data_IF_469162370727
#
_entry.id   IF_469162370727
#
_cell.length_a   1.000
_cell.length_b   1.000
_cell.length_c   1.000
_cell.angle_alpha   90.00
_cell.angle_beta   90.00
_cell.angle_gamma   90.00
#
_symmetry.space_group_name_H-M   'P 1'
#
loop_
_entity.id
_entity.type
_entity.pdbx_description
1 polymer ?
#
# COMPACT_ATOMS: atom_id res chain seq x y z
N UNK A 1 -30.89 -17.38 3.66
CA UNK A 1 -29.38 -17.63 4.28
C UNK A 1 -28.03 -17.09 3.66
N UNK A 2 -26.95 -17.21 4.03
CA UNK A 2 -26.15 -17.29 3.27
C UNK A 2 -25.57 -18.98 3.05
N UNK A 3 -24.94 -19.29 1.68
CA UNK A 3 -24.84 -20.46 1.84
C UNK A 3 -23.21 -21.00 0.74
N UNK A 4 -22.60 -21.76 1.55
CA UNK A 4 -21.06 -21.85 1.03
C UNK A 4 -20.74 -23.51 0.62
N UNK A 5 -20.39 -23.33 -0.40
CA UNK A 5 -19.65 -24.67 -1.17
C UNK A 5 -18.03 -24.28 -0.81
N UNK A 6 -17.31 -25.64 -0.64
CA UNK A 6 -15.58 -25.85 -0.96
C UNK A 6 -15.69 -27.26 -1.75
N UNK A 7 -14.10 -26.57 -1.64
CA UNK A 7 -13.28 -28.02 -2.55
C UNK A 7 -12.90 -29.20 -1.22
N UNK A 8 -12.48 -30.45 -2.26
CA UNK A 8 -11.68 -31.02 -1.00
C UNK A 8 -10.50 -30.89 0.31
N UNK A 9 -9.98 -29.90 -0.66
CA UNK A 9 -8.95 -28.77 0.21
C UNK A 9 -9.70 -27.99 1.17
N UNK A 10 -10.93 -27.74 1.33
CA UNK A 10 -11.71 -26.68 2.13
C UNK A 10 -11.80 -24.77 1.57
N UNK A 11 -11.37 -25.07 0.11
CA UNK A 11 -11.33 -23.74 -0.63
C UNK A 11 -12.59 -23.11 -1.12
N UNK A 12 -12.79 -21.92 -0.80
CA UNK A 12 -14.22 -21.65 -0.91
C UNK A 12 -14.86 -21.61 -2.63
N UNK A 13 -15.53 -22.19 -2.94
CA UNK A 13 -15.93 -22.53 -4.66
C UNK A 13 -17.44 -21.66 -4.79
N UNK A 14 -17.99 -21.44 -3.71
CA UNK A 14 -19.19 -20.43 -4.24
C UNK A 14 -19.59 -19.95 -2.81
N UNK A 15 -20.04 -18.72 -2.95
CA UNK A 15 -21.01 -17.91 -1.97
C UNK A 15 -22.32 -17.66 -2.40
N UNK A 16 -23.08 -18.11 -1.95
CA UNK A 16 -24.48 -17.95 -2.26
C UNK A 16 -24.72 -16.76 -1.03
N UNK A 17 -25.65 -15.86 -1.84
CA UNK A 17 -26.57 -14.79 -0.69
C UNK A 17 -28.09 -14.72 -0.94
N UNK A 18 -28.55 -13.98 0.33
CA UNK A 18 -30.01 -14.23 0.71
C UNK A 18 -30.62 -13.58 -0.65
N UNK A 19 -30.29 -12.67 -1.53
CA UNK A 19 -31.08 -11.86 -2.76
C UNK A 19 -30.89 -12.68 -3.66
N UNK A 20 -30.30 -13.52 -3.34
CA UNK A 20 -30.08 -14.58 -4.79
C UNK A 20 -29.28 -14.47 -5.62
N UNK A 21 -28.42 -13.94 -5.24
CA UNK A 21 -26.70 -13.55 -5.56
C UNK A 21 -25.72 -14.47 -5.42
N UNK A 22 -24.94 -14.91 -6.49
CA UNK A 22 -23.79 -15.28 -5.99
C UNK A 22 -22.20 -14.89 -6.38
N UNK A 23 -21.36 -15.60 -5.66
CA UNK A 23 -20.00 -15.80 -6.01
C UNK A 23 -19.26 -16.95 -6.46
N UNK A 24 -18.68 -17.03 -6.98
CA UNK A 24 -17.80 -18.00 -7.22
C UNK A 24 -16.29 -17.75 -7.40
N UNK A 25 -15.40 -19.26 -7.50
CA UNK A 25 -13.69 -19.39 -7.48
C UNK A 25 -13.68 -20.48 -8.12
N UNK A 26 -12.66 -20.15 -9.36
CA UNK A 26 -12.52 -21.30 -9.60
C UNK A 26 -10.85 -21.78 -9.95
N UNK A 27 -10.35 -22.74 -9.11
CA UNK A 27 -8.90 -22.96 -9.32
C UNK A 27 -8.13 -23.75 -10.21
N UNK A 28 -8.05 -23.62 -10.87
CA UNK A 28 -6.67 -23.88 -11.59
C UNK A 28 -5.50 -24.03 -11.50
N UNK A 29 -3.91 -24.82 -12.50
CA UNK A 29 -3.21 -25.19 -11.64
C UNK A 29 -2.18 -23.97 -11.45
N UNK A 30 -2.20 -23.29 -12.68
CA UNK A 30 -1.69 -22.27 -12.63
C UNK A 30 -2.45 -20.35 -12.49
N UNK A 31 -3.66 -20.67 -12.41
CA UNK A 31 -4.57 -19.72 -12.55
C UNK A 31 -5.85 -19.60 -11.83
N UNK A 32 -6.34 -18.80 -10.83
CA UNK A 32 -7.67 -18.16 -9.84
C UNK A 32 -8.59 -17.64 -10.75
N UNK A 33 -9.47 -18.21 -11.15
CA UNK A 33 -10.88 -17.12 -11.45
C UNK A 33 -11.79 -16.69 -10.49
N UNK A 34 -12.39 -14.83 -10.17
CA UNK A 34 -12.80 -15.10 -9.28
C UNK A 34 -14.25 -14.44 -9.93
N UNK A 35 -15.22 -14.72 -9.46
CA UNK A 35 -16.69 -14.28 -10.11
C UNK A 35 -17.50 -13.59 -9.21
N UNK A 36 -17.70 -12.43 -9.67
CA UNK A 36 -18.59 -11.90 -8.48
C UNK A 36 -19.87 -11.74 -9.02
N UNK A 37 -20.50 -11.14 -8.20
CA UNK A 37 -22.12 -11.01 -8.39
C UNK A 37 -23.00 -11.07 -9.75
N UNK A 38 -22.16 -9.80 -10.46
CA UNK A 38 -22.48 -9.60 -12.09
C UNK A 38 -21.83 -10.45 -12.46
N UNK A 39 -20.89 -11.04 -12.59
CA UNK A 39 -20.39 -12.52 -13.73
C UNK A 39 -21.20 -13.66 -13.64
N UNK A 40 -22.17 -13.78 -12.62
CA UNK A 40 -22.31 -15.02 -11.75
C UNK A 40 -23.90 -14.48 -12.62
N UNK A 41 -24.45 -13.35 -12.89
CA UNK A 41 -26.03 -13.34 -13.29
C UNK A 41 -26.46 -13.66 -14.06
N UNK A 42 -25.58 -14.30 -14.90
CA UNK A 42 -26.75 -15.06 -15.47
C UNK A 42 -27.32 -16.37 -15.20
N UNK A 43 -26.73 -16.90 -13.89
CA UNK A 43 -26.76 -18.30 -13.53
C UNK A 43 -27.67 -17.80 -12.23
N UNK A 44 -28.01 -16.82 -11.59
CA UNK A 44 -28.72 -16.15 -10.94
C UNK A 44 -30.24 -16.16 -10.41
N UNK A 45 -30.91 -16.66 -9.17
CA UNK A 45 -31.68 -16.54 -8.57
C UNK A 45 -32.86 -15.68 -9.09
N UNK A 46 -31.53 -13.66 -8.68
CA UNK A 46 -31.67 -12.65 -8.57
C UNK A 46 -32.12 -12.36 -10.37
N UNK A 47 -31.40 -13.06 -10.79
CA UNK A 47 -31.79 -13.00 -12.58
C UNK A 47 -33.53 -12.85 -13.02
N UNK A 48 -33.53 -14.41 -12.94
CA UNK A 48 -34.75 -15.11 -12.74
C UNK A 48 -35.95 -14.50 -12.22
N UNK A 49 -35.81 -13.45 -11.49
CA UNK A 49 -36.74 -13.33 -10.34
C UNK A 49 -37.22 -11.96 -11.10
N UNK A 50 -36.33 -10.92 -11.49
CA UNK A 50 -36.42 -9.54 -12.31
C UNK A 50 -36.70 -9.79 -13.64
N UNK A 51 -36.06 -10.74 -14.44
CA UNK A 51 -36.51 -10.90 -15.79
C UNK A 51 -38.02 -11.02 -15.93
N UNK A 52 -38.85 -11.27 -14.92
CA UNK A 52 -40.03 -11.37 -14.96
C UNK A 52 -41.05 -9.80 -14.64
N UNK A 53 -40.47 -9.25 -14.24
CA UNK A 53 -40.96 -7.47 -14.23
C UNK A 53 -40.82 -6.96 -15.50
N UNK A 54 -41.56 -5.55 -15.45
CA UNK A 54 -41.73 -4.28 -16.63
C UNK A 54 -40.57 -4.15 -16.74
N UNK A 55 -40.26 -3.92 -17.87
CA UNK A 55 -39.03 -2.94 -18.53
C UNK A 55 -38.49 -1.86 -18.10
N UNK A 56 -39.53 -1.31 -17.29
CA UNK A 56 -39.20 0.45 -17.19
C UNK A 56 -39.73 0.32 -15.54
N UNK A 57 -39.69 -0.98 -14.78
CA UNK A 57 -38.76 -1.17 -13.09
C UNK A 57 -37.46 -0.89 -12.99
N UNK A 58 -37.37 -0.42 -12.02
CA UNK A 58 -36.11 0.04 -11.91
C UNK A 58 -34.91 -1.42 -11.75
N UNK A 59 -35.73 -2.76 -11.08
CA UNK A 59 -35.00 -3.47 -10.56
C UNK A 59 -35.12 -4.16 -12.06
N UNK A 60 -35.76 -4.19 -13.48
CA UNK A 60 -35.24 -4.66 -14.40
C UNK A 60 -34.54 -3.76 -15.38
N UNK A 61 -34.26 -2.71 -15.43
CA UNK A 61 -33.64 -1.52 -15.11
C UNK A 61 -31.78 -2.23 -15.00
N UNK A 62 -31.74 -2.19 -13.95
CA UNK A 62 -30.40 -2.88 -12.72
C UNK A 62 -30.08 -4.01 -13.89
N UNK A 63 -30.90 -5.37 -13.82
CA UNK A 63 -30.77 -5.91 -14.76
C UNK A 63 -30.02 -6.07 -15.88
N UNK A 64 -30.82 -5.33 -16.85
CA UNK A 64 -30.42 -4.91 -18.16
C UNK A 64 -28.83 -4.41 -18.24
N UNK A 65 -28.39 -3.64 -17.00
CA UNK A 65 -26.81 -2.79 -16.48
C UNK A 65 -26.15 -3.88 -16.41
N UNK A 66 -26.66 -4.91 -15.54
CA UNK A 66 -25.86 -6.19 -15.15
C UNK A 66 -25.11 -6.88 -16.29
N UNK A 67 -26.51 -7.39 -17.05
CA UNK A 67 -25.87 -8.51 -18.17
C UNK A 67 -24.94 -8.32 -19.08
N UNK A 68 -24.47 -7.15 -19.56
CA UNK A 68 -23.34 -6.76 -20.32
C UNK A 68 -21.54 -7.35 -19.70
N UNK A 69 -21.68 -7.61 -18.34
CA UNK A 69 -21.15 -7.72 -17.22
C UNK A 69 -20.73 -9.21 -17.03
N UNK A 70 -21.73 -9.71 -17.64
CA UNK A 70 -21.77 -11.76 -17.24
C UNK A 70 -20.54 -12.24 -17.50
N UNK A 71 -20.36 -13.20 -17.17
CA UNK A 71 -18.54 -13.87 -17.27
C UNK A 71 -17.31 -13.50 -17.76
N UNK A 72 -17.46 -12.05 -16.44
CA UNK A 72 -16.02 -10.94 -16.77
C UNK A 72 -14.98 -11.29 -15.85
N UNK A 73 -14.55 -12.50 -15.38
CA UNK A 73 -14.18 -13.06 -14.16
C UNK A 73 -12.32 -12.45 -14.05
N UNK A 74 -12.35 -11.95 -13.00
CA UNK A 74 -10.80 -11.32 -12.40
C UNK A 74 -9.86 -12.86 -12.17
N UNK A 75 -8.96 -12.82 -13.40
CA UNK A 75 -8.37 -14.08 -13.36
C UNK A 75 -6.44 -13.46 -12.89
N UNK A 76 -6.48 -14.16 -11.90
CA UNK A 76 -4.93 -14.68 -11.38
C UNK A 76 -4.22 -15.37 -12.40
N UNK A 77 -2.84 -15.35 -12.59
CA UNK A 77 -1.87 -16.09 -12.81
C UNK A 77 -0.58 -16.47 -12.08
N UNK A 78 -0.17 -17.53 -11.06
CA UNK A 78 0.71 -17.53 -10.64
C UNK A 78 1.86 -18.02 -10.96
N UNK A 79 3.01 -18.17 -10.54
CA UNK A 79 4.46 -18.88 -11.01
C UNK A 79 4.09 -20.30 -9.97
N UNK A 80 5.26 -20.61 -10.04
CA UNK A 80 5.71 -21.98 -9.64
C UNK A 80 5.73 -21.89 -7.70
N UNK A 81 6.34 -20.72 -7.55
CA UNK A 81 6.22 -20.56 -6.09
C UNK A 81 4.64 -19.99 -5.52
N UNK A 82 3.71 -19.64 -6.30
CA UNK A 82 2.53 -19.57 -5.89
C UNK A 82 2.23 -18.18 -6.34
N UNK A 83 3.00 -17.12 -6.65
CA UNK A 83 2.82 -15.70 -6.48
C UNK A 83 2.43 -15.19 -7.71
N UNK A 84 1.96 -14.07 -7.67
CA UNK A 84 1.17 -13.52 -8.30
C UNK A 84 1.83 -12.70 -9.47
N UNK A 85 1.90 -13.03 -10.94
CA UNK A 85 2.48 -12.67 -11.97
C UNK A 85 2.18 -12.06 -12.58
N UNK A 86 0.68 -12.11 -13.04
CA UNK A 86 -0.40 -11.51 -14.04
C UNK A 86 -1.50 -11.43 -13.71
N UNK A 87 -1.96 -10.26 -13.37
CA UNK A 87 -3.64 -10.18 -13.29
C UNK A 87 -4.63 -9.38 -14.37
N UNK A 88 -5.87 -10.37 -14.67
CA UNK A 88 -6.28 -9.91 -16.00
C UNK A 88 -7.80 -9.07 -15.51
N UNK A 89 -8.08 -8.29 -15.99
CA UNK A 89 -9.73 -8.01 -15.66
C UNK A 89 -10.33 -8.00 -16.92
N UNK A 90 -11.19 -8.64 -17.00
CA UNK A 90 -11.84 -8.95 -17.69
C UNK A 90 -13.04 -7.31 -18.33
N UNK A 91 -13.13 -6.92 -19.19
CA UNK A 91 -14.47 -5.80 -19.41
C UNK A 91 -15.62 -5.55 -20.14
N UNK A 92 -15.83 -7.40 -20.82
CA UNK A 92 -16.64 -7.41 -21.47
C UNK A 92 -16.69 -7.32 -22.65
N UNK A 93 -15.86 -6.21 -23.30
CA UNK A 93 -15.95 -5.40 -24.50
C UNK A 93 -14.59 -5.80 -25.25
N UNK A 94 -13.94 -7.30 -25.11
CA UNK A 94 -12.74 -7.46 -25.35
C UNK A 94 -11.44 -6.56 -24.96
N UNK A 95 -11.55 -5.96 -24.31
CA UNK A 95 -10.42 -4.46 -23.53
C UNK A 95 -10.05 -5.44 -22.64
N UNK A 96 -9.06 -6.64 -22.13
CA UNK A 96 -8.65 -6.83 -21.02
C UNK A 96 -7.91 -5.83 -20.25
N UNK A 97 -8.27 -5.67 -18.74
CA UNK A 97 -6.92 -4.58 -18.25
C UNK A 97 -6.08 -5.94 -17.78
N UNK A 98 -4.91 -6.06 -18.16
CA UNK A 98 -3.55 -6.71 -17.66
C UNK A 98 -2.59 -6.18 -16.87
N UNK A 99 -2.46 -6.46 -15.98
CA UNK A 99 -1.26 -5.92 -14.99
C UNK A 99 -0.09 -6.93 -14.51
N UNK A 100 0.63 -6.61 -15.13
CA UNK A 100 1.99 -7.70 -14.75
C UNK A 100 2.82 -7.55 -13.62
N UNK A 101 3.70 -8.54 -12.58
CA UNK A 101 4.60 -8.36 -11.09
C UNK A 101 5.74 -8.97 -11.91
N UNK A 102 6.53 -8.32 -12.09
CA UNK A 102 7.87 -8.90 -12.10
C UNK A 102 8.42 -9.33 -10.66
N UNK A 103 9.46 -10.07 -10.32
CA UNK A 103 9.67 -10.70 -9.07
C UNK A 103 11.27 -10.68 -9.32
N UNK A 104 12.56 -10.19 -8.07
CA UNK A 104 13.77 -10.30 -8.66
C UNK A 104 13.80 -11.51 -8.14
N UNK A 105 15.04 -11.83 -7.91
CA UNK A 105 16.12 -13.64 -7.32
C UNK A 105 15.28 -13.33 -6.08
N UNK A 106 15.39 -12.88 -5.41
CA UNK A 106 15.18 -13.26 -3.69
C UNK A 106 13.09 -13.46 -3.64
N UNK A 107 13.08 -13.03 -4.70
CA UNK A 107 11.11 -13.07 -4.32
C UNK A 107 10.17 -11.82 -4.38
N UNK A 108 10.67 -10.89 -4.30
CA UNK A 108 10.38 -9.42 -3.97
C UNK A 108 9.69 -9.15 -5.11
N UNK A 109 8.75 -8.39 -5.15
CA UNK A 109 8.53 -7.67 -6.62
C UNK A 109 9.57 -6.57 -7.10
N UNK A 110 10.02 -6.69 -8.10
CA UNK A 110 10.76 -5.46 -8.91
C UNK A 110 10.34 -4.56 -9.64
N UNK A 111 9.43 -4.99 -10.41
CA UNK A 111 8.26 -4.27 -11.12
C UNK A 111 6.78 -4.76 -11.35
N UNK A 112 6.22 -3.62 -11.50
CA UNK A 112 4.95 -3.72 -12.01
C UNK A 112 4.55 -2.68 -13.01
N UNK A 113 4.12 -3.70 -13.91
CA UNK A 113 3.94 -3.17 -15.59
C UNK A 113 2.01 -3.10 -15.35
N UNK A 114 1.42 -1.77 -15.62
CA UNK A 114 0.23 -1.29 -15.65
C UNK A 114 -0.70 -1.99 -16.96
N UNK A 115 -1.93 -1.64 -17.35
CA UNK A 115 -2.69 -1.87 -18.09
C UNK A 115 -2.47 -1.20 -19.35
N UNK A 116 -1.80 -0.44 -19.56
CA UNK A 116 -1.37 0.32 -20.32
C UNK A 116 -0.04 -0.07 -21.29
N UNK A 117 0.66 -1.16 -20.22
CA UNK A 117 1.85 -1.18 -21.15
C UNK A 117 2.79 -0.60 -20.02
N UNK A 118 2.59 0.58 -19.13
CA UNK A 118 3.98 1.24 -18.82
C UNK A 118 4.49 0.38 -17.56
N UNK A 119 5.53 0.65 -16.97
CA UNK A 119 6.53 0.18 -15.89
C UNK A 119 5.60 1.33 -14.77
N UNK A 120 4.46 1.07 -13.85
CA UNK A 120 3.67 1.55 -12.92
C UNK A 120 4.82 2.24 -12.11
N UNK A 121 5.44 0.82 -11.58
CA UNK A 121 6.35 1.17 -10.02
C UNK A 121 7.37 0.22 -10.69
N UNK A 122 9.06 0.54 -10.07
CA UNK A 122 10.06 -0.50 -10.14
C UNK A 122 11.05 0.28 -8.95
N UNK A 123 11.30 -1.31 -8.63
CA UNK A 123 11.87 -1.34 -7.26
C UNK A 123 12.97 -1.48 -7.39
N UNK A 124 14.57 -0.77 -6.76
CA UNK A 124 15.52 -1.62 -6.54
C UNK A 124 16.42 -1.94 -4.83
N UNK A 125 16.85 -3.00 -4.53
CA UNK A 125 16.85 -3.57 -2.88
C UNK A 125 18.09 -3.94 -2.86
N UNK A 126 18.69 -3.45 -2.05
CA UNK A 126 20.33 -4.03 -1.25
C UNK A 126 19.80 -6.08 -1.08
N UNK A 127 21.19 -6.67 -0.72
CA UNK A 127 21.28 -8.30 -0.98
C UNK A 127 20.46 -7.97 0.42
N UNK A 128 20.47 -7.09 1.68
CA UNK A 128 19.15 -7.36 2.50
C UNK A 128 17.71 -6.75 2.50
N UNK A 129 17.26 -6.88 1.08
CA UNK A 129 16.11 -6.50 0.74
C UNK A 129 15.80 -4.96 0.85
N UNK A 130 16.18 -4.07 1.51
CA UNK A 130 15.84 -2.82 1.91
C UNK A 130 15.98 -2.11 0.49
N UNK A 131 14.54 -1.36 0.07
CA UNK A 131 14.31 0.01 -1.00
C UNK A 131 15.10 0.85 -0.48
N UNK A 132 16.39 0.63 -1.91
CA UNK A 132 17.13 2.19 -2.38
C UNK A 132 17.25 2.84 -3.35
N UNK A 133 16.08 2.60 -4.11
CA UNK A 133 15.42 2.88 -5.16
C UNK A 133 14.02 2.45 -5.71
N UNK A 134 13.41 3.76 -5.46
CA UNK A 134 11.82 3.40 -6.20
C UNK A 134 11.68 4.38 -7.09
N UNK A 135 11.17 4.07 -8.34
CA UNK A 135 10.33 4.48 -9.18
C UNK A 135 9.11 4.75 -9.47
N UNK A 136 8.03 5.91 -10.08
CA UNK A 136 6.81 5.43 -9.68
C UNK A 136 6.19 6.45 -10.76
N UNK A 137 5.38 6.18 -11.15
CA UNK A 137 5.06 6.65 -13.18
C UNK A 137 4.33 8.14 -11.86
N UNK A 138 4.00 8.22 -11.50
CA UNK A 138 2.86 9.41 -10.52
C UNK A 138 4.21 9.87 -9.54
N UNK A 139 4.71 9.59 -8.78
CA UNK A 139 5.76 10.35 -7.99
C UNK A 139 7.40 10.28 -8.48
N UNK A 140 7.89 10.10 -9.86
CA UNK A 140 9.24 9.53 -10.27
C UNK A 140 9.92 8.64 -9.17
N UNK A 141 11.17 9.47 -9.48
CA UNK A 141 12.61 8.48 -9.08
C UNK A 141 12.89 8.68 -7.60
N UNK A 142 12.73 7.85 -6.51
CA UNK A 142 13.34 7.98 -5.46
C UNK A 142 14.40 7.15 -4.93
N UNK A 143 15.31 7.58 -4.13
CA UNK A 143 16.72 7.21 -3.97
C UNK A 143 16.76 7.24 -2.41
N UNK A 144 17.85 6.54 -1.89
CA UNK A 144 17.94 6.01 -0.33
C UNK A 144 18.82 5.88 0.34
N UNK A 145 19.74 5.92 0.63
CA UNK A 145 20.97 5.73 1.64
C UNK A 145 20.21 5.37 3.02
N UNK A 146 20.60 4.36 3.45
CA UNK A 146 19.89 3.70 4.62
C UNK A 146 21.33 2.87 5.31
N UNK A 147 21.03 3.11 6.82
CA UNK A 147 22.89 2.66 7.65
C UNK A 147 22.28 1.17 7.98
N UNK A 148 22.99 0.89 8.80
CA UNK A 148 23.33 -0.55 9.05
C UNK A 148 22.07 -1.22 10.25
N UNK A 149 21.17 -0.02 10.52
CA UNK A 149 19.69 -0.67 11.50
C UNK A 149 18.50 -0.24 10.51
N UNK A 150 19.02 -0.10 9.14
CA UNK A 150 17.66 0.25 8.21
C UNK A 150 17.25 1.70 8.18
N UNK A 151 17.72 2.62 8.76
CA UNK A 151 17.24 3.94 8.87
C UNK A 151 17.44 4.81 7.65
N UNK A 152 17.09 5.55 7.26
CA UNK A 152 16.96 6.70 6.23
C UNK A 152 18.14 7.54 6.63
N UNK A 153 19.59 7.49 6.36
CA UNK A 153 20.71 8.39 6.21
C UNK A 153 20.33 9.81 5.24
N UNK A 154 20.06 9.32 3.79
CA UNK A 154 20.08 10.26 2.97
C UNK A 154 19.07 9.88 1.91
N UNK A 155 17.79 10.69 1.47
CA UNK A 155 16.62 10.42 0.43
C UNK A 155 16.57 11.58 -0.56
N UNK A 156 16.81 11.38 -1.75
CA UNK A 156 16.25 12.28 -2.87
C UNK A 156 15.33 11.93 -3.52
N UNK A 157 14.39 12.72 -4.16
CA UNK A 157 13.00 12.94 -4.60
C UNK A 157 12.97 13.35 -6.35
N UNK A 158 11.69 12.86 -6.96
CA UNK A 158 11.61 13.41 -8.29
C UNK A 158 11.74 14.82 -8.82
N UNK A 159 11.59 15.76 -7.70
CA UNK A 159 12.18 17.26 -7.70
C UNK A 159 13.32 17.52 -6.76
N UNK A 160 14.44 16.18 -6.95
CA UNK A 160 15.96 17.22 -7.03
C UNK A 160 15.87 17.68 -4.82
N UNK A 161 15.16 17.31 -4.28
CA UNK A 161 14.70 17.58 -3.02
C UNK A 161 15.96 16.48 -2.24
N UNK A 162 16.35 16.95 -1.60
CA UNK A 162 17.81 16.00 -0.96
C UNK A 162 17.70 16.62 0.65
N UNK A 163 17.32 14.91 1.51
CA UNK A 163 16.70 15.12 2.31
C UNK A 163 18.14 14.39 3.44
N UNK A 164 18.67 14.88 4.58
CA UNK A 164 19.43 14.30 5.42
C UNK A 164 18.91 14.01 7.07
N UNK A 165 19.19 12.79 6.97
CA UNK A 165 18.84 12.52 8.56
C UNK A 165 20.08 12.47 9.13
N UNK A 166 19.69 13.03 10.52
CA UNK A 166 20.75 12.68 12.07
C UNK A 166 20.45 12.03 12.90
N UNK A 167 21.24 11.06 13.66
CA UNK A 167 21.14 10.17 14.56
C UNK A 167 22.17 10.16 15.44
N UNK A 168 21.99 10.13 17.06
CA UNK A 168 22.45 10.24 18.41
C UNK A 168 23.16 9.19 18.20
N UNK A 169 24.08 8.70 19.26
CA UNK A 169 24.66 7.42 19.57
C UNK A 169 23.56 6.51 20.63
N UNK A 170 22.37 6.83 20.49
CA UNK A 170 21.24 5.61 20.85
C UNK A 170 20.42 5.25 19.83
N UNK A 171 20.83 5.96 18.51
CA UNK A 171 19.89 5.95 17.44
C UNK A 171 18.25 6.74 17.39
N UNK A 172 18.59 7.74 17.81
CA UNK A 172 17.35 8.97 18.12
C UNK A 172 17.69 9.63 17.10
N UNK A 173 16.37 10.14 15.98
CA UNK A 173 16.81 10.76 14.75
C UNK A 173 16.96 12.41 15.92
N UNK A 174 18.01 13.39 15.20
CA UNK A 174 18.23 14.46 15.87
C UNK A 174 17.76 16.15 15.25
N UNK A 175 18.08 15.42 14.05
CA UNK A 175 17.36 16.47 13.15
C UNK A 175 17.11 15.97 12.02
N UNK A 176 16.41 16.68 10.96
CA UNK A 176 16.34 16.27 9.38
C UNK A 176 16.60 18.08 8.68
N UNK A 177 17.67 17.72 7.87
CA UNK A 177 18.30 18.67 6.89
C UNK A 177 17.31 18.30 5.46
N UNK A 178 17.43 19.72 4.73
CA UNK A 178 16.57 19.41 3.33
C UNK A 178 17.62 20.67 2.51
N UNK A 179 18.17 20.19 1.10
CA UNK A 179 18.59 20.97 0.42
C UNK A 179 17.66 20.87 -1.38
N UNK A 180 17.67 21.70 -1.96
CA UNK A 180 17.02 21.34 -3.56
C UNK A 180 18.13 21.91 -4.21
N UNK A 181 18.51 20.77 -5.41
CA UNK A 181 19.27 20.97 -6.57
C UNK A 181 19.51 22.51 -7.05
N UNK A 182 20.12 23.21 -7.26
CA UNK A 182 19.60 24.72 -8.40
C UNK A 182 18.87 25.51 -7.37
N UNK A 183 18.74 25.31 -5.88
CA UNK A 183 18.54 26.64 -4.95
C UNK A 183 19.25 27.57 -4.71
N UNK A 184 19.56 28.50 -5.02
CA UNK A 184 20.42 29.28 -4.20
C UNK A 184 20.49 29.45 -2.81
N UNK A 185 19.54 28.76 -1.67
CA UNK A 185 19.43 29.00 -0.52
C UNK A 185 20.06 27.73 -0.11
N UNK A 186 21.08 27.82 1.26
CA UNK A 186 21.94 26.50 1.47
C UNK A 186 21.08 25.20 2.33
N UNK A 187 21.47 24.57 2.32
CA UNK A 187 20.53 23.08 3.34
C UNK A 187 20.05 23.67 4.10
N UNK A 188 19.04 23.86 4.76
CA UNK A 188 18.54 24.08 5.82
C UNK A 188 17.71 23.09 6.59
N UNK A 189 17.50 23.33 8.05
CA UNK A 189 17.54 22.46 9.08
C UNK A 189 15.54 23.26 9.03
N UNK A 190 14.95 21.76 8.51
CA UNK A 190 13.57 21.73 8.20
C UNK A 190 12.80 21.04 9.81
N UNK A 191 13.36 20.32 10.74
CA UNK A 191 13.53 19.69 11.85
C UNK A 191 14.07 19.27 12.65
N UNK A 192 14.46 19.56 14.03
CA UNK A 192 15.19 19.26 15.22
C UNK A 192 14.43 18.52 16.05
N UNK A 193 14.93 17.52 17.10
CA UNK A 193 14.76 17.13 18.07
C UNK A 193 15.79 17.16 19.30
N UNK A 194 15.25 17.17 20.71
CA UNK A 194 15.85 17.37 21.69
C UNK A 194 15.86 16.38 22.78
N UNK A 195 16.60 15.62 23.48
CA UNK A 195 15.99 14.54 24.40
C UNK A 195 17.00 15.30 25.88
N UNK A 196 15.93 15.07 27.04
CA UNK A 196 16.13 15.24 28.17
C UNK A 196 17.78 14.93 28.78
N UNK A 197 18.44 13.80 27.88
CA UNK A 197 19.61 13.37 27.74
C UNK A 197 20.69 13.84 27.16
N UNK A 198 20.26 14.63 26.29
CA UNK A 198 21.23 15.85 25.78
C UNK A 198 21.75 17.15 26.13
N UNK A 199 21.51 17.08 27.64
CA UNK A 199 22.09 18.69 27.75
C UNK A 199 20.73 20.18 27.69
N UNK A 200 19.59 20.38 26.84
CA UNK A 200 19.19 20.90 26.48
C UNK A 200 18.15 21.26 27.87
N UNK A 201 17.71 20.10 28.53
CA UNK A 201 16.80 20.50 29.80
C UNK A 201 17.98 20.07 30.84
N UNK A 202 17.71 21.36 31.76
CA UNK A 202 18.69 20.93 33.07
C UNK A 202 17.60 20.15 34.10
N UNK A 203 18.21 19.62 34.88
CA UNK A 203 17.64 19.00 36.02
C UNK A 203 16.59 17.63 35.40
N UNK A 204 17.09 17.10 34.11
CA UNK A 204 15.80 16.19 33.14
C UNK A 204 16.14 14.77 34.18
N UNK A 205 17.11 14.19 34.87
CA UNK A 205 16.15 13.16 35.92
C UNK A 205 15.17 13.82 37.38
N UNK A 206 15.39 14.71 37.51
CA UNK A 206 14.19 14.95 38.81
C UNK A 206 13.06 14.99 37.95
N UNK A 207 13.09 15.60 36.30
CA UNK A 207 11.78 15.85 35.57
C UNK A 207 11.72 14.53 34.91
N UNK A 208 11.52 13.41 35.47
CA UNK A 208 11.59 11.99 34.47
C UNK A 208 12.11 12.27 32.57
N UNK A 209 12.70 13.09 32.31
CA UNK A 209 13.00 13.32 31.05
C UNK A 209 14.05 12.88 30.59
N UNK A 210 14.95 12.28 30.97
CA UNK A 210 16.02 11.23 30.54
C UNK A 210 15.65 10.49 29.62
N UNK A 211 15.90 10.17 28.31
CA UNK A 211 15.60 9.14 27.36
C UNK A 211 14.62 10.04 26.57
N UNK A 212 13.26 10.46 26.83
CA UNK A 212 12.06 11.31 26.36
C UNK A 212 12.56 12.67 25.37
N UNK A 213 11.83 12.27 24.52
CA UNK A 213 11.53 13.61 23.70
C UNK A 213 11.30 14.61 24.49
N UNK A 214 11.98 15.93 24.31
CA UNK A 214 12.08 16.75 25.10
C UNK A 214 11.30 18.11 24.51
N UNK A 215 11.70 18.37 23.08
CA UNK A 215 11.55 19.58 21.98
C UNK A 215 11.95 19.04 20.65
N UNK A 216 10.30 19.34 19.94
CA UNK A 216 10.47 19.08 18.38
C UNK A 216 10.18 20.82 17.92
N UNK A 217 11.09 21.02 16.89
CA UNK A 217 11.50 22.37 16.63
C UNK A 217 11.07 21.94 14.91
N UNK A 218 9.87 22.47 14.19
CA UNK A 218 10.35 22.81 12.92
C UNK A 218 9.92 24.23 12.20
N UNK A 219 9.20 24.27 10.75
CA UNK A 219 8.72 25.66 10.13
C UNK A 219 7.71 26.04 10.63
N UNK A 220 6.35 25.31 11.75
CA UNK A 220 5.47 25.80 12.45
C UNK A 220 5.69 26.42 13.81
N UNK A 221 7.05 26.06 14.61
CA UNK A 221 7.14 26.64 15.93
C UNK A 221 7.90 25.41 16.54
N UNK A 222 7.85 25.43 17.83
CA UNK A 222 8.08 24.61 18.35
C UNK A 222 7.61 24.12 19.76
N UNK A 223 7.55 22.87 19.85
CA UNK A 223 6.43 21.83 20.77
C UNK A 223 7.95 21.76 22.01
N UNK A 224 7.39 22.22 22.88
CA UNK A 224 8.25 21.24 24.13
C UNK A 224 7.74 20.40 25.16
N UNK A 225 8.32 19.76 25.99
CA UNK A 225 7.61 18.66 26.97
C UNK A 225 8.70 18.99 28.19
N UNK A 226 8.97 19.44 29.14
CA UNK A 226 9.70 19.65 30.18
C UNK A 226 9.74 18.27 31.62
N UNK A 227 8.22 18.07 31.52
CA UNK A 227 8.20 16.87 32.51
C UNK A 227 7.33 15.72 32.54
N UNK A 228 7.49 14.62 32.57
CA UNK A 228 7.10 13.13 32.50
C UNK A 228 6.80 12.53 34.18
N UNK A 229 5.51 11.94 33.76
CA UNK A 229 5.23 10.53 34.94
C UNK A 229 6.71 9.76 34.67
N UNK A 230 6.92 8.68 36.33
CA UNK A 230 7.44 7.93 35.93
C UNK A 230 7.37 7.11 34.92
N UNK A 231 6.22 6.40 34.52
CA UNK A 231 5.88 5.75 33.34
C UNK A 231 6.33 6.48 32.00
N UNK A 232 6.56 7.55 31.85
CA UNK A 232 7.35 8.34 30.39
C UNK A 232 5.73 9.43 30.00
N UNK A 233 4.80 9.28 30.19
CA UNK A 233 4.09 10.13 29.79
C UNK A 233 4.13 11.92 30.34
N UNK A 234 3.80 12.43 29.38
CA UNK A 234 4.09 13.89 29.09
C UNK A 234 3.01 14.55 30.33
N UNK A 235 3.61 15.37 31.31
CA UNK A 235 2.88 16.00 32.01
C UNK A 235 2.38 17.80 31.52
N UNK A 236 1.42 17.82 31.83
CA UNK A 236 0.70 19.18 30.79
C UNK A 236 1.52 20.81 31.67
#
# INVERSE_FOLDING_TARGET
AHVFSYDALGRELLHGRPDGTHTRVEYGVWSIRHFDANDTVNESVWRVIREALPPASPERIALDATLPLADTPLTTFNDARGREVLRRESSGEGQDRVIRTKYGFEGEPSSVVDARGLEAIAFRRDMLRRALYLHSIDGGEQTALVDALDRPVETWDAIDIHTRHGYDQVDRRTFVDVDQEGDPMPARRVRSYSFGDDGSLPDAALRNARGQGTAVRDEGGTITIDRFTPSGHPLA
#
